data_IF_406416435209
#
_entry.id   IF_406416435209
#
_cell.length_a   1.000
_cell.length_b   1.000
_cell.length_c   1.000
_cell.angle_alpha   90.00
_cell.angle_beta   90.00
_cell.angle_gamma   90.00
#
_symmetry.space_group_name_H-M   'P 1'
#
loop_
_entity.id
_entity.type
_entity.pdbx_description
1 polymer ?
#
# COMPACT_ATOMS: atom_id res chain seq x y z
N UNK A 1 20.13 -4.68 -10.05
CA UNK A 1 19.56 -3.48 -8.97
C UNK A 1 18.35 -3.05 -9.92
N UNK A 2 16.50 -3.58 -9.57
CA UNK A 2 15.95 -2.88 -10.67
C UNK A 2 15.55 -1.35 -10.11
N UNK A 3 14.56 -1.01 -11.36
CA UNK A 3 13.76 0.41 -10.30
C UNK A 3 12.81 -0.22 -9.87
N UNK A 4 12.43 -0.60 -9.24
CA UNK A 4 11.04 -1.17 -8.62
C UNK A 4 12.36 -0.82 -7.01
N UNK A 5 13.11 -1.38 -7.08
CA UNK A 5 14.32 -1.64 -5.95
C UNK A 5 14.97 0.18 -5.45
N UNK A 6 14.92 0.75 -6.05
CA UNK A 6 15.27 2.27 -6.10
C UNK A 6 14.76 2.73 -5.25
N UNK A 7 12.90 2.63 -6.32
CA UNK A 7 11.62 3.60 -5.45
C UNK A 7 11.15 2.49 -4.19
N UNK A 8 11.71 1.27 -3.68
CA UNK A 8 11.36 1.11 -2.45
C UNK A 8 12.31 1.67 -1.44
N UNK A 9 13.74 1.79 -2.06
CA UNK A 9 14.68 2.39 -1.33
C UNK A 9 13.95 3.83 -1.27
N UNK A 10 13.68 4.67 -1.89
CA UNK A 10 13.22 6.14 -1.89
C UNK A 10 11.94 6.08 -0.63
N UNK A 11 11.03 5.39 -1.25
CA UNK A 11 9.47 4.85 -0.04
C UNK A 11 10.48 4.93 1.59
N UNK A 12 11.36 4.47 1.47
CA UNK A 12 11.79 3.42 3.16
C UNK A 12 12.92 4.75 3.58
N UNK A 13 13.51 5.57 2.65
CA UNK A 13 14.44 6.90 3.00
C UNK A 13 12.97 7.93 3.18
N UNK A 14 11.86 8.43 2.99
CA UNK A 14 11.56 8.84 3.30
C UNK A 14 10.15 8.82 4.71
N UNK A 15 9.99 6.96 4.77
CA UNK A 15 9.99 6.67 6.05
C UNK A 15 9.91 6.75 6.79
N UNK A 16 11.59 6.84 7.09
CA UNK A 16 12.61 6.70 8.30
C UNK A 16 12.91 8.73 8.20
N UNK A 17 12.97 9.19 7.23
CA UNK A 17 12.92 10.91 7.46
C UNK A 17 12.12 11.78 7.93
N UNK A 18 10.33 10.78 7.89
CA UNK A 18 9.42 11.17 8.68
C UNK A 18 9.43 10.93 10.37
N UNK A 19 10.05 10.42 10.77
CA UNK A 19 10.78 10.34 11.87
C UNK A 19 9.32 9.47 12.36
N UNK A 20 8.70 8.36 11.83
CA UNK A 20 7.73 7.57 12.13
C UNK A 20 8.52 6.74 12.66
N UNK A 21 8.31 6.01 14.12
CA UNK A 21 8.68 5.46 15.23
C UNK A 21 8.81 3.77 14.70
N UNK A 22 10.47 3.29 14.86
CA UNK A 22 11.00 2.07 14.35
C UNK A 22 9.64 0.58 14.81
N UNK A 23 8.51 1.18 15.32
CA UNK A 23 7.59 0.01 15.42
C UNK A 23 7.19 -0.28 14.54
N UNK A 24 6.40 1.29 14.24
CA UNK A 24 5.74 1.80 12.86
C UNK A 24 6.42 1.22 11.40
N UNK A 25 7.16 1.45 11.29
CA UNK A 25 8.39 0.98 10.41
C UNK A 25 8.24 -0.25 10.44
N UNK A 26 8.46 -0.81 10.96
CA UNK A 26 8.60 -2.34 10.78
C UNK A 26 7.10 -3.39 10.70
N UNK A 27 6.03 -2.40 10.92
CA UNK A 27 4.78 -2.99 11.32
C UNK A 27 4.48 -2.62 9.43
N UNK A 28 4.74 -1.00 8.85
CA UNK A 28 4.22 -0.56 7.50
C UNK A 28 4.85 -1.46 6.62
N UNK A 29 6.42 -1.99 6.77
CA UNK A 29 7.46 -2.60 5.76
C UNK A 29 6.81 -3.99 5.56
N UNK A 30 6.36 -4.42 7.18
CA UNK A 30 5.46 -5.41 6.56
C UNK A 30 3.79 -5.63 6.29
N UNK A 31 3.49 -5.14 6.23
CA UNK A 31 2.00 -4.47 5.58
C UNK A 31 2.87 -4.20 3.97
N UNK A 32 2.97 -3.63 3.77
CA UNK A 32 3.74 -3.35 2.01
C UNK A 32 4.08 -4.44 1.70
N UNK A 33 5.39 -5.17 2.18
CA UNK A 33 5.75 -6.08 1.72
C UNK A 33 4.67 -7.79 1.39
N UNK A 34 4.00 -7.83 2.45
CA UNK A 34 2.59 -8.73 2.45
C UNK A 34 1.87 -8.71 1.06
N UNK A 35 1.20 -7.26 1.05
CA UNK A 35 0.21 -7.07 0.10
C UNK A 35 0.74 -7.39 -1.12
N UNK A 36 2.27 -6.92 -1.35
CA UNK A 36 3.22 -6.77 -2.81
C UNK A 36 3.22 -8.06 -2.83
N UNK A 37 3.35 -9.23 -1.95
CA UNK A 37 3.77 -10.77 -2.38
C UNK A 37 1.85 -11.44 -2.52
N UNK A 38 1.27 -10.79 -1.89
CA UNK A 38 -0.23 -11.71 -2.30
C UNK A 38 -1.08 -10.83 -3.45
N UNK A 39 -0.27 -9.95 -3.77
CA UNK A 39 -1.28 -8.69 -5.25
C UNK A 39 -0.86 -8.96 -6.45
N UNK A 40 0.63 -9.54 -6.44
CA UNK A 40 1.41 -9.93 -7.75
C UNK A 40 0.59 -10.54 -8.87
N UNK A 41 0.18 -10.95 -8.71
CA UNK A 41 -0.74 -11.81 -9.92
C UNK A 41 -2.26 -11.38 -9.82
N UNK A 42 -2.79 -10.67 -8.77
CA UNK A 42 -3.81 -10.22 -8.88
C UNK A 42 -4.04 -8.53 -9.50
N UNK A 43 -3.09 -7.66 -9.56
CA UNK A 43 -3.07 -6.02 -10.65
C UNK A 43 -2.68 -6.68 -11.39
N UNK A 44 -3.16 -6.66 -12.71
CA UNK A 44 -2.71 -6.26 -14.32
C UNK A 44 -1.73 -5.51 -14.58
N UNK A 45 -0.69 -5.63 -15.29
CA UNK A 45 0.11 -5.64 -15.74
C UNK A 45 -0.22 -3.32 -16.71
N UNK A 46 0.24 -2.76 -15.87
CA UNK A 46 0.25 -1.54 -16.29
C UNK A 46 -0.49 -0.74 -15.47
N UNK A 47 -0.96 -1.19 -14.49
CA UNK A 47 -2.30 -1.04 -13.60
C UNK A 47 -1.24 -0.65 -11.77
N UNK A 48 -1.84 0.10 -11.26
CA UNK A 48 -1.55 -0.07 -9.88
C UNK A 48 -2.76 0.59 -9.04
N UNK A 49 -2.24 0.34 -7.39
CA UNK A 49 -3.16 0.18 -6.53
C UNK A 49 -2.55 0.54 -5.60
N UNK A 50 -3.37 1.97 -5.09
CA UNK A 50 -2.88 3.22 -3.89
C UNK A 50 -3.38 3.09 -2.60
N UNK A 51 -2.75 2.66 -1.97
CA UNK A 51 -3.50 2.37 -0.69
C UNK A 51 -3.10 3.67 0.52
N UNK A 52 -3.79 4.17 1.42
CA UNK A 52 -3.91 5.17 1.89
C UNK A 52 -4.17 4.83 3.29
N UNK A 53 -3.30 4.29 4.41
CA UNK A 53 -3.63 3.88 5.54
C UNK A 53 -3.71 5.24 6.72
N UNK A 54 -4.70 5.24 7.89
CA UNK A 54 -4.02 5.86 9.04
C UNK A 54 -3.59 5.43 10.00
N UNK A 55 -2.19 6.10 10.54
CA UNK A 55 -1.23 5.64 11.91
C UNK A 55 -2.32 5.75 13.40
N UNK A 56 -2.32 5.04 14.14
CA UNK A 56 -1.23 3.97 14.28
C UNK A 56 -1.78 2.65 13.74
N UNK A 57 -1.16 1.73 13.18
CA UNK A 57 -1.69 0.21 12.75
C UNK A 57 -1.67 -0.07 13.90
N UNK A 58 -3.33 -0.53 14.29
CA UNK A 58 -3.66 -1.72 15.67
C UNK A 58 -3.71 -3.44 15.42
N UNK A 59 -4.50 -3.22 13.90
CA UNK A 59 -4.31 -4.74 13.45
C UNK A 59 -3.56 -5.00 11.97
N UNK A 60 -2.23 -5.02 11.88
CA UNK A 60 -1.71 -5.00 10.57
C UNK A 60 -1.91 -6.27 9.70
N UNK A 61 -1.95 -7.61 10.29
CA UNK A 61 -2.05 -8.57 9.35
C UNK A 61 -3.48 -8.94 9.26
N UNK A 62 -4.88 -8.26 9.97
CA UNK A 62 -6.19 -8.66 9.55
C UNK A 62 -6.03 -7.62 8.51
N UNK A 63 -5.92 -6.29 9.06
CA UNK A 63 -5.93 -4.69 8.06
C UNK A 63 -5.15 -5.49 6.46
N UNK A 64 -4.27 -6.26 6.59
CA UNK A 64 -3.49 -6.59 5.01
C UNK A 64 -4.82 -7.75 4.61
N UNK A 65 -5.31 -8.79 5.15
CA UNK A 65 -6.18 -9.92 4.88
C UNK A 65 -7.21 -9.03 4.47
N UNK A 66 -8.22 -8.10 5.06
CA UNK A 66 -9.28 -7.51 4.74
C UNK A 66 -8.75 -6.54 3.17
N UNK A 67 -7.76 -6.13 2.77
CA UNK A 67 -7.57 -4.94 2.11
C UNK A 67 -7.02 -5.91 0.37
N UNK A 68 -6.15 -7.17 1.02
CA UNK A 68 -6.28 -7.98 -0.35
C UNK A 68 -7.51 -8.64 -1.05
N UNK A 69 -8.63 -8.88 -0.09
CA UNK A 69 -9.64 -9.27 -0.44
C UNK A 69 -10.21 -8.13 -1.43
N UNK A 70 -10.50 -7.07 -0.40
CA UNK A 70 -10.93 -5.74 -1.30
C UNK A 70 -10.04 -5.56 -2.74
N UNK A 71 -9.15 -6.31 -2.64
CA UNK A 71 -8.71 -5.82 -4.54
C UNK A 71 -8.88 -7.19 -5.15
N UNK A 72 -9.17 -8.27 -4.68
CA UNK A 72 -9.25 -9.52 -5.31
C UNK A 72 -10.78 -9.73 -5.74
N UNK A 73 -11.91 -8.65 -5.05
CA UNK A 73 -13.09 -9.03 -5.26
C UNK A 73 -13.73 -7.67 -5.87
N UNK A 74 -12.38 -7.29 -6.68
CA UNK A 74 -12.79 -6.33 -7.74
C UNK A 74 -12.51 -4.68 -7.16
N UNK A 75 -11.93 -3.56 -7.80
CA UNK A 75 -11.97 -2.41 -7.39
C UNK A 75 -12.65 -1.57 -8.22
N UNK A 76 -13.63 -1.17 -8.41
CA UNK A 76 -14.37 -0.30 -9.48
C UNK A 76 -13.15 0.78 -9.56
N UNK A 77 -13.44 1.62 -10.51
CA UNK A 77 -12.84 2.28 -11.36
C UNK A 77 -13.08 3.70 -10.23
N UNK A 78 -12.09 4.41 -9.37
CA UNK A 78 -12.69 5.59 -8.40
C UNK A 78 -12.02 5.03 -6.66
N UNK A 79 -12.06 6.01 -6.38
CA UNK A 79 -11.59 6.16 -4.59
C UNK A 79 -12.41 5.06 -3.25
N UNK A 80 -12.61 3.99 -3.33
CA UNK A 80 -12.94 3.03 -2.16
C UNK A 80 -12.33 3.84 -0.74
N UNK A 81 -13.46 4.83 0.41
CA UNK A 81 -13.16 4.24 1.53
C UNK A 81 -13.95 3.31 2.17
N UNK A 82 -13.15 2.86 3.28
CA UNK A 82 -13.63 1.86 4.23
C UNK A 82 -12.94 1.97 5.39
N UNK A 83 -13.41 1.43 5.98
CA UNK A 83 -12.87 1.40 8.02
C UNK A 83 -12.79 0.44 8.26
N UNK A 84 -11.06 -0.17 8.17
CA UNK A 84 -10.91 -1.49 9.00
C UNK A 84 -10.03 -1.80 9.79
N UNK A 85 -10.38 -1.72 11.17
CA UNK A 85 -9.86 -2.10 12.59
C UNK A 85 -9.35 -1.04 13.06
N UNK A 86 -10.29 0.40 12.83
CA UNK A 86 -10.77 1.64 13.04
C UNK A 86 -9.25 2.56 12.40
N UNK A 87 -8.95 1.49 11.20
CA UNK A 87 -7.99 2.48 10.83
C UNK A 87 -8.65 2.88 9.24
N UNK A 88 -8.87 4.05 8.62
CA UNK A 88 -9.60 4.87 8.13
C UNK A 88 -8.47 4.28 6.27
N UNK A 89 -8.55 4.02 5.94
CA UNK A 89 -8.30 3.29 4.62
C UNK A 89 -8.87 4.08 3.02
N UNK A 90 -8.44 4.58 2.41
CA UNK A 90 -8.62 4.65 0.63
C UNK A 90 -7.37 3.55 -0.13
N UNK A 91 -8.40 3.31 -1.23
CA UNK A 91 -7.98 2.59 -2.03
C UNK A 91 -8.45 3.18 -3.45
N UNK A 92 -7.51 3.10 -4.36
CA UNK A 92 -7.63 3.79 -5.40
C UNK A 92 -7.04 2.69 -6.53
N UNK A 93 -7.65 2.62 -7.60
CA UNK A 93 -7.12 1.56 -9.02
C UNK A 93 -6.64 2.71 -9.87
N UNK A 94 -5.27 2.59 -10.23
CA UNK A 94 -4.65 3.37 -11.66
C UNK A 94 -4.42 2.67 -12.40
N UNK A 95 -4.90 3.32 -13.50
CA UNK A 95 -4.51 2.56 -14.89
C UNK A 95 -3.58 3.03 -15.82
N UNK A 96 -3.39 2.97 -17.05
CA UNK A 96 -2.72 3.69 -18.24
C UNK A 96 -1.38 4.36 -17.13
N UNK A 97 -0.91 3.69 -15.93
CA UNK A 97 0.39 3.71 -14.94
C UNK A 97 1.15 2.85 -16.34
N UNK A 98 2.37 3.94 -16.72
CA UNK A 98 3.32 3.49 -17.63
C UNK A 98 4.53 2.77 -16.92
N UNK A 99 4.89 1.58 -17.36
CA UNK A 99 5.75 0.70 -16.29
C UNK A 99 6.47 1.60 -15.05
N UNK A 100 6.70 2.75 -15.71
CA UNK A 100 7.70 3.96 -15.04
C UNK A 100 6.72 4.62 -13.58
N UNK A 101 5.53 5.03 -13.40
CA UNK A 101 5.30 5.46 -12.48
C UNK A 101 4.24 4.59 -11.11
N UNK A 102 5.12 5.04 -9.47
CA UNK A 102 5.17 4.58 -8.64
C UNK A 102 3.87 3.98 -8.27
N UNK A 103 3.60 2.99 -7.76
CA UNK A 103 2.40 2.49 -6.79
C UNK A 103 2.80 2.58 -5.90
N UNK A 104 2.44 4.32 -5.27
CA UNK A 104 3.35 4.89 -3.77
C UNK A 104 1.81 4.75 -2.75
N UNK A 105 2.25 4.06 -2.03
CA UNK A 105 1.11 4.39 -0.34
C UNK A 105 1.32 5.35 0.14
N UNK A 106 0.08 6.46 0.23
CA UNK A 106 0.02 8.02 1.00
C UNK A 106 -0.65 7.44 2.40
N UNK A 107 0.60 7.93 3.37
CA UNK A 107 0.40 7.89 4.71
C UNK A 107 -0.26 9.53 5.36
N UNK A 108 -1.23 9.43 6.05
CA UNK A 108 -2.00 10.64 6.71
C UNK A 108 -1.13 10.53 8.01
N UNK A 109 -0.62 11.39 8.15
CA UNK A 109 -0.46 11.60 10.14
C UNK A 109 -2.01 12.66 10.60
#
# INVERSE_FOLDING_TARGET
>A
MTEADMIEQEIIQRIRAAHLRLRFDKVVLRLVGGLKAALANVIPEGQAVIFTVTAPLKHPAKTALVLENLVRDGLSDGERREVIHDNQVRLRRLRGVAMHRPKGARFRT
#
